data_IF_965916924178
#
_entry.id   IF_965916924178
#
_cell.length_a   1.000
_cell.length_b   1.000
_cell.length_c   1.000
_cell.angle_alpha   90.00
_cell.angle_beta   90.00
_cell.angle_gamma   90.00
#
_symmetry.space_group_name_H-M   'P 1'
#
loop_
_entity.id
_entity.type
_entity.pdbx_description
1 polymer ?
#
# COMPACT_ATOMS: atom_id res chain seq x y z
N UNK A 1 9.35 -6.58 -21.72
CA UNK A 1 8.78 -5.24 -21.70
C UNK A 1 7.61 -5.71 -21.14
N UNK A 2 6.71 -4.82 -20.48
CA UNK A 2 5.60 -4.49 -20.12
C UNK A 2 4.76 -3.49 -21.08
N UNK A 3 3.64 -4.20 -21.51
CA UNK A 3 2.91 -2.96 -22.19
C UNK A 3 1.71 -2.43 -21.11
N UNK A 4 1.19 -1.04 -21.60
CA UNK A 4 0.64 -0.14 -20.81
C UNK A 4 -0.80 -1.14 -20.16
N UNK A 5 -1.34 -1.86 -21.28
CA UNK A 5 -2.22 -2.92 -20.97
C UNK A 5 -2.21 -3.95 -19.90
N UNK A 6 -0.96 -4.21 -19.88
CA UNK A 6 -0.32 -5.96 -19.02
C UNK A 6 -0.56 -4.75 -17.68
N UNK A 7 0.23 -3.50 -17.51
CA UNK A 7 0.24 -3.56 -16.69
C UNK A 7 -1.08 -2.69 -15.95
N UNK A 8 -1.94 -1.87 -16.53
CA UNK A 8 -3.24 -2.13 -16.14
C UNK A 8 -4.48 -2.70 -15.79
N UNK A 9 -3.96 -4.23 -16.30
CA UNK A 9 -4.83 -5.38 -16.17
C UNK A 9 -4.42 -6.12 -15.04
N UNK A 10 -3.13 -5.70 -14.28
CA UNK A 10 -2.59 -6.72 -12.89
C UNK A 10 -3.37 -6.68 -11.56
N UNK A 11 -4.06 -4.79 -11.55
CA UNK A 11 -4.56 -5.08 -10.32
C UNK A 11 -5.93 -3.61 -11.19
N UNK A 12 -7.03 -3.59 -10.05
CA UNK A 12 -7.82 -2.62 -10.25
C UNK A 12 -8.57 -2.49 -8.66
N UNK A 13 -8.19 -1.49 -7.80
CA UNK A 13 -7.82 -1.57 -6.48
C UNK A 13 -8.86 0.06 -6.27
N UNK A 14 -10.21 -0.12 -4.92
CA UNK A 14 -11.04 0.81 -5.14
C UNK A 14 -10.39 1.44 -3.66
N UNK A 15 -10.84 2.87 -3.24
CA UNK A 15 -10.42 3.28 -1.81
C UNK A 15 -11.70 3.65 -1.94
N UNK A 16 -12.26 3.51 -0.78
CA UNK A 16 -13.89 3.88 -0.51
C UNK A 16 -13.38 4.57 1.21
N UNK A 17 -14.52 5.89 1.44
CA UNK A 17 -14.59 6.38 3.07
C UNK A 17 -15.65 5.91 3.00
N UNK A 18 -15.25 5.03 4.35
CA UNK A 18 -16.64 4.44 5.49
C UNK A 18 -17.04 5.66 6.00
N UNK A 19 -18.21 5.68 6.10
CA UNK A 19 -19.24 6.25 6.99
C UNK A 19 -19.35 6.05 8.35
N UNK A 20 -18.89 7.12 8.84
CA UNK A 20 -19.43 6.88 10.45
C UNK A 20 -21.42 6.14 10.56
N UNK A 21 -20.75 4.89 11.09
CA UNK A 21 -22.57 4.37 11.73
C UNK A 21 -22.23 5.33 12.72
N UNK A 22 -24.04 5.48 13.05
CA UNK A 22 -24.75 6.11 14.09
C UNK A 22 -24.56 4.94 14.94
N UNK A 23 -23.62 5.61 16.39
CA UNK A 23 -23.35 5.08 17.59
C UNK A 23 -22.02 4.35 17.49
N UNK A 24 -21.49 4.50 16.70
CA UNK A 24 -20.01 3.77 16.13
C UNK A 24 -19.30 5.10 16.51
N UNK A 25 -18.18 5.34 17.66
CA UNK A 25 -17.03 6.44 17.27
C UNK A 25 -16.04 5.75 16.76
N UNK A 26 -15.71 6.26 15.41
CA UNK A 26 -14.17 5.69 14.90
C UNK A 26 -13.08 7.09 15.27
N UNK A 27 -11.90 6.44 15.62
CA UNK A 27 -11.12 7.60 16.59
C UNK A 27 -10.17 7.84 15.33
N UNK A 28 -10.46 7.18 14.06
CA UNK A 28 -9.48 7.30 13.09
C UNK A 28 -10.60 7.38 11.88
N UNK A 29 -10.14 7.79 10.56
CA UNK A 29 -10.95 7.93 9.58
C UNK A 29 -10.51 6.67 8.84
N UNK A 30 -11.50 5.64 8.41
CA UNK A 30 -10.94 4.54 7.72
C UNK A 30 -11.03 4.01 6.62
N UNK A 31 -10.79 3.70 5.72
CA UNK A 31 -10.84 3.64 4.21
C UNK A 31 -11.33 1.94 3.58
N UNK A 32 -12.11 1.64 3.19
CA UNK A 32 -12.43 0.55 2.79
C UNK A 32 -11.26 0.14 1.70
N UNK A 33 -10.53 -0.76 1.68
CA UNK A 33 -9.41 -1.04 0.11
C UNK A 33 -9.91 -2.22 -0.80
N UNK A 34 -10.51 -2.14 -1.76
CA UNK A 34 -10.85 -3.82 -2.29
C UNK A 34 -10.04 -4.23 -3.49
N UNK A 35 -9.54 -5.08 -3.81
CA UNK A 35 -8.59 -5.55 -4.64
C UNK A 35 -9.34 -6.30 -5.56
N UNK A 36 -9.35 -6.04 -6.80
CA UNK A 36 -10.20 -7.00 -8.20
C UNK A 36 -9.29 -8.55 -8.22
N UNK A 37 -7.92 -8.31 -7.96
CA UNK A 37 -7.28 -9.16 -8.13
C UNK A 37 -7.52 -10.21 -6.93
N UNK A 38 -7.30 -9.84 -5.42
CA UNK A 38 -7.32 -10.93 -4.55
C UNK A 38 -8.43 -10.89 -4.17
N UNK A 39 -9.66 -10.45 -4.71
CA UNK A 39 -11.22 -10.88 -4.33
C UNK A 39 -11.30 -10.55 -2.81
N UNK A 40 -10.53 -9.23 -2.41
CA UNK A 40 -11.13 -9.23 -1.04
C UNK A 40 -10.88 -7.85 -0.71
N UNK A 41 -11.85 -6.87 0.18
CA UNK A 41 -12.18 -5.84 1.14
C UNK A 41 -11.43 -5.54 2.09
N UNK A 42 -10.68 -4.74 2.86
CA UNK A 42 -9.40 -4.79 3.83
C UNK A 42 -10.08 -3.06 4.29
N UNK A 43 -10.13 -2.67 5.77
CA UNK A 43 -10.26 -1.71 6.55
C UNK A 43 -8.51 -1.23 6.41
N UNK A 44 -8.67 0.16 6.36
CA UNK A 44 -6.90 0.39 6.36
C UNK A 44 -7.32 2.26 7.22
N UNK A 45 -6.56 2.61 8.02
CA UNK A 45 -6.71 4.23 8.17
C UNK A 45 -5.33 4.62 7.38
N UNK A 46 -5.13 5.95 7.35
CA UNK A 46 -4.51 6.62 6.52
C UNK A 46 -3.02 6.01 7.11
N UNK A 47 -2.49 6.15 8.79
CA UNK A 47 -1.38 5.46 9.09
C UNK A 47 -0.70 4.19 8.71
N UNK A 48 -1.47 3.27 8.32
CA UNK A 48 -1.52 1.92 7.58
C UNK A 48 -0.97 2.03 6.30
N UNK A 49 -1.22 2.86 6.05
CA UNK A 49 -0.61 3.22 4.75
C UNK A 49 0.26 4.19 4.27
N UNK A 50 1.22 4.98 5.27
CA UNK A 50 2.85 5.50 6.14
C UNK A 50 3.40 4.01 6.08
N UNK A 51 3.09 3.56 7.44
CA UNK A 51 3.51 2.19 7.11
C UNK A 51 4.03 1.16 6.50
N UNK A 52 2.79 1.04 5.49
CA UNK A 52 3.36 0.18 4.28
C UNK A 52 4.13 1.33 3.31
N UNK A 53 3.95 2.29 3.02
CA UNK A 53 4.86 3.12 2.18
C UNK A 53 6.61 3.27 2.80
N UNK A 54 6.73 3.25 4.06
CA UNK A 54 8.13 3.41 4.99
C UNK A 54 8.33 1.61 4.40
N UNK A 55 7.98 0.32 4.64
CA UNK A 55 8.15 -0.76 4.04
C UNK A 55 8.68 -0.82 2.69
N UNK A 56 7.95 -0.33 1.64
CA UNK A 56 8.57 -0.46 0.09
C UNK A 56 9.69 0.10 0.19
N UNK A 57 9.98 1.51 0.79
CA UNK A 57 11.19 2.42 0.62
C UNK A 57 12.50 1.59 1.10
N UNK A 58 11.82 0.72 2.48
CA UNK A 58 13.24 -0.01 2.68
C UNK A 58 13.74 -0.87 2.09
N UNK A 59 12.37 -1.93 1.51
CA UNK A 59 12.81 -2.83 0.57
C UNK A 59 13.03 -2.65 -1.00
N UNK A 60 13.09 -1.53 -1.26
CA UNK A 60 12.76 -1.57 -2.64
C UNK A 60 14.08 0.03 -2.85
N UNK A 61 14.98 0.32 -2.29
CA UNK A 61 15.91 1.55 -2.12
C UNK A 61 15.76 1.90 -3.64
N UNK A 62 16.13 1.30 -4.51
CA UNK A 62 16.70 2.00 -5.95
C UNK A 62 15.21 1.75 -7.03
N UNK A 63 14.44 2.23 -6.08
CA UNK A 63 13.06 2.19 -6.92
C UNK A 63 12.04 3.38 -6.38
N UNK A 64 11.51 3.95 -8.07
CA UNK A 64 10.37 4.52 -7.46
C UNK A 64 9.10 4.57 -7.19
N UNK A 65 9.36 5.09 -5.46
CA UNK A 65 7.70 4.71 -5.11
C UNK A 65 7.11 5.60 -4.87
N UNK A 66 5.97 5.66 -5.37
CA UNK A 66 4.75 6.97 -5.77
C UNK A 66 4.57 7.71 -4.67
N UNK A 67 4.52 8.47 -4.03
CA UNK A 67 4.82 9.82 -2.96
C UNK A 67 3.04 9.34 -2.32
N UNK A 68 2.87 9.51 -0.89
CA UNK A 68 1.55 9.73 0.07
C UNK A 68 1.25 10.87 -0.39
N UNK A 69 -0.64 11.53 0.10
CA UNK A 69 -0.85 12.65 -0.06
C UNK A 69 -0.16 13.03 1.68
N UNK A 70 -0.34 14.28 1.64
CA UNK A 70 0.64 14.58 3.24
C UNK A 70 -0.05 14.67 4.03
N UNK A 71 0.72 14.19 5.25
CA UNK A 71 0.01 14.34 6.53
C UNK A 71 -0.39 15.25 7.23
N UNK A 72 -1.37 15.96 7.58
CA UNK A 72 -2.10 17.05 7.43
C UNK A 72 -1.90 17.76 8.68
N UNK A 73 -1.55 18.74 9.36
CA UNK A 73 -1.25 19.80 10.22
C UNK A 73 -2.22 20.24 11.27
N UNK A 74 -3.55 20.38 10.37
CA UNK A 74 -4.81 21.20 10.83
C UNK A 74 -6.16 20.57 10.45
N UNK A 75 -7.06 19.98 11.20
CA UNK A 75 -8.68 20.16 10.94
C UNK A 75 -9.04 19.37 9.68
N UNK A 76 -9.86 18.58 10.11
CA UNK A 76 -10.52 17.82 8.97
C UNK A 76 -11.93 17.77 8.37
N UNK A 77 -11.96 18.75 7.63
CA UNK A 77 -12.66 18.82 6.70
C UNK A 77 -13.17 17.68 5.60
N UNK A 78 -14.62 17.74 5.25
CA UNK A 78 -14.56 16.56 4.43
C UNK A 78 -14.10 16.60 2.99
N UNK A 79 -13.39 17.77 2.47
CA UNK A 79 -12.59 17.73 1.30
C UNK A 79 -11.48 17.49 1.41
N UNK A 80 -10.60 17.60 2.49
CA UNK A 80 -9.42 17.10 2.81
C UNK A 80 -9.29 15.46 2.96
N UNK A 81 -10.68 14.73 3.58
CA UNK A 81 -10.75 13.51 3.62
C UNK A 81 -11.04 12.97 2.32
N UNK A 82 -11.77 13.46 1.24
CA UNK A 82 -11.72 13.13 -0.18
C UNK A 82 -10.49 13.16 -1.18
N UNK A 83 -9.60 14.20 -1.15
CA UNK A 83 -8.85 14.72 -1.79
C UNK A 83 -7.47 13.83 -0.85
N UNK A 84 -7.54 13.11 0.50
CA UNK A 84 -6.60 11.79 0.97
C UNK A 84 -7.22 10.43 -0.19
N UNK A 85 -8.40 10.25 0.17
CA UNK A 85 -9.15 8.94 -0.45
C UNK A 85 -8.66 9.17 -1.98
N UNK A 86 -8.69 9.91 -2.57
CA UNK A 86 -8.55 9.96 -4.41
C UNK A 86 -6.85 9.71 -4.01
N UNK A 87 -5.82 10.30 -3.75
CA UNK A 87 -4.57 10.09 -3.56
C UNK A 87 -4.30 9.09 -3.01
N UNK A 88 -4.58 8.22 -1.96
CA UNK A 88 -4.74 6.74 -1.92
C UNK A 88 -4.85 5.49 -2.73
N UNK A 89 -6.34 6.20 -3.45
CA UNK A 89 -6.60 5.28 -4.22
C UNK A 89 -5.43 5.52 -5.57
N UNK A 90 -5.33 6.49 -6.13
CA UNK A 90 -3.67 7.01 -7.19
C UNK A 90 -2.43 5.91 -6.28
N UNK A 91 -2.21 5.88 -4.97
CA UNK A 91 -1.00 5.49 -4.58
C UNK A 91 -0.92 4.10 -4.91
N UNK A 92 -1.89 3.35 -4.10
CA UNK A 92 -2.13 1.51 -4.42
C UNK A 92 -2.44 1.11 -6.16
N UNK A 93 -2.80 2.26 -6.37
CA UNK A 93 -2.79 1.59 -8.10
C UNK A 93 -1.67 1.90 -8.86
N UNK A 94 -0.79 2.60 -8.51
CA UNK A 94 1.01 2.67 -9.21
C UNK A 94 1.58 1.58 -8.62
N UNK A 95 1.21 1.58 -7.15
CA UNK A 95 1.99 0.58 -6.24
C UNK A 95 1.36 -1.02 -7.02
N UNK A 96 0.31 -1.42 -7.23
CA UNK A 96 -0.31 -2.47 -7.50
C UNK A 96 -0.14 -2.76 -9.01
N UNK A 97 0.17 -2.15 -9.97
CA UNK A 97 0.39 -1.98 -11.20
C UNK A 97 1.97 -2.35 -11.93
N UNK A 98 2.69 -1.59 -10.81
CA UNK A 98 4.33 -1.72 -10.43
C UNK A 98 4.96 -2.79 -10.48
N UNK A 99 5.32 -3.62 -11.41
CA UNK A 99 5.81 -5.21 -11.94
C UNK A 99 6.43 -5.60 -10.65
N UNK A 100 7.90 -4.98 -9.88
CA UNK A 100 8.39 -5.33 -8.49
C UNK A 100 7.24 -5.47 -7.35
N UNK A 101 6.50 -4.58 -7.48
CA UNK A 101 5.72 -4.29 -5.91
C UNK A 101 4.04 -5.39 -6.45
N UNK A 102 3.39 -5.48 -7.67
CA UNK A 102 2.47 -5.83 -7.55
C UNK A 102 2.53 -7.59 -7.32
N UNK A 103 3.78 -8.15 -7.27
CA UNK A 103 4.57 -9.39 -7.07
C UNK A 103 4.61 -9.69 -5.43
N UNK A 104 4.75 -8.29 -4.94
CA UNK A 104 5.52 -8.71 -3.55
C UNK A 104 4.56 -9.16 -2.69
N UNK A 105 4.96 -9.97 -1.67
CA UNK A 105 4.15 -10.29 -0.41
C UNK A 105 3.36 -9.05 0.43
N UNK A 106 4.60 -8.02 0.17
CA UNK A 106 4.35 -7.16 0.87
C UNK A 106 2.83 -6.28 0.77
N UNK A 107 2.70 -6.11 -0.85
CA UNK A 107 1.31 -5.57 -1.46
C UNK A 107 0.13 -6.46 -1.09
N UNK A 108 0.12 -7.40 -1.71
CA UNK A 108 -0.57 -9.17 -1.10
C UNK A 108 -1.08 -9.24 0.39
N UNK A 109 -0.07 -8.83 1.25
CA UNK A 109 -0.30 -8.88 3.13
C UNK A 109 -1.44 -7.00 3.05
N UNK A 110 -0.66 -6.48 2.62
CA UNK A 110 -1.58 -4.90 2.58
C UNK A 110 -2.69 -5.28 2.72
N UNK A 111 -2.89 -5.79 1.06
CA UNK A 111 -4.60 -5.63 0.86
C UNK A 111 -5.55 -6.78 1.05
N UNK A 112 -4.90 -8.15 1.32
CA UNK A 112 -5.28 -9.19 2.03
C UNK A 112 -5.76 -9.61 3.53
N UNK A 113 -5.23 -8.87 4.66
CA UNK A 113 -4.82 -9.42 5.70
C UNK A 113 -6.04 -8.34 6.66
N UNK A 114 -6.80 -8.75 7.29
CA UNK A 114 -8.40 -8.25 7.94
C UNK A 114 -7.55 -8.07 9.52
N UNK A 115 -6.79 -8.04 10.47
CA UNK A 115 -6.43 -8.27 10.99
C UNK A 115 -5.86 -6.86 12.03
N UNK A 116 -6.21 -6.10 13.09
CA UNK A 116 -5.80 -4.75 13.66
C UNK A 116 -4.41 -4.29 13.64
N UNK A 117 -3.45 -5.50 13.66
CA UNK A 117 -2.20 -5.56 13.87
C UNK A 117 -1.18 -5.25 12.17
N UNK A 118 -2.15 -4.95 11.37
CA UNK A 118 -1.13 -4.78 10.13
C UNK A 118 0.16 -4.33 10.10
N UNK A 119 0.32 -3.07 10.60
CA UNK A 119 1.35 -1.99 11.28
C UNK A 119 2.02 -3.38 11.55
N UNK A 120 2.72 -3.72 12.52
CA UNK A 120 3.42 -4.48 12.97
C UNK A 120 4.11 -5.72 12.40
N UNK A 121 2.59 -6.39 11.65
CA UNK A 121 2.78 -7.45 10.36
C UNK A 121 3.74 -6.92 9.56
N UNK A 122 3.48 -6.12 9.00
CA UNK A 122 4.26 -5.27 7.42
C UNK A 122 5.62 -4.88 8.25
N UNK A 123 5.97 -4.71 9.02
CA UNK A 123 7.36 -4.41 9.54
C UNK A 123 8.60 -5.74 9.61
N UNK A 124 7.18 -7.04 10.52
CA UNK A 124 7.83 -8.30 10.60
C UNK A 124 8.17 -9.02 9.07
N UNK A 125 7.37 -8.60 8.13
CA UNK A 125 7.71 -9.19 7.16
C UNK A 125 9.15 -8.11 6.34
N UNK A 126 9.08 -7.37 6.43
CA UNK A 126 10.66 -6.36 5.99
C UNK A 126 11.90 -6.98 6.97
N UNK A 127 11.56 -7.19 8.26
CA UNK A 127 12.59 -7.22 9.26
C UNK A 127 13.71 -8.48 8.92
N UNK A 128 14.84 -8.30 8.48
CA UNK A 128 15.67 -9.14 8.45
C UNK A 128 16.28 -9.90 7.35
N UNK A 129 14.86 -9.22 6.38
CA UNK A 129 15.27 -9.63 5.15
C UNK A 129 15.92 -9.39 4.22
N UNK A 130 16.37 -7.96 4.33
CA UNK A 130 17.11 -7.19 3.92
C UNK A 130 16.84 -6.68 2.16
N UNK A 131 17.38 -5.72 1.66
CA UNK A 131 16.58 -4.69 0.37
C UNK A 131 16.41 -6.00 -0.31
N UNK A 132 16.24 -5.28 -1.86
CA UNK A 132 16.04 -5.63 -2.89
C UNK A 132 17.50 -6.28 -3.73
N UNK A 133 18.55 -5.46 -3.54
CA UNK A 133 19.82 -6.21 -3.86
C UNK A 133 20.14 -6.87 -2.86
N UNK A 134 20.01 -7.12 -1.32
CA UNK A 134 20.61 -8.16 -1.22
C UNK A 134 19.73 -9.36 -1.56
N UNK A 135 18.28 -9.71 -1.72
CA UNK A 135 17.79 -10.75 -2.46
C UNK A 135 17.84 -11.02 -3.86
N UNK A 136 18.34 -10.03 -4.71
CA UNK A 136 18.50 -10.05 -5.76
C UNK A 136 19.55 -11.72 -6.60
N UNK A 137 19.06 -12.62 -6.60
CA UNK A 137 19.62 -13.37 -7.26
C UNK A 137 20.95 -13.26 -8.30
N UNK A 138 20.59 -12.23 -9.54
CA UNK A 138 21.73 -11.75 -10.35
C UNK A 138 22.93 -10.82 -9.09
N UNK A 139 22.56 -10.12 -8.00
CA UNK A 139 23.56 -9.76 -7.07
C UNK A 139 24.62 -10.69 -6.43
N UNK A 140 24.03 -11.85 -6.31
CA UNK A 140 24.81 -13.12 -6.15
C UNK A 140 26.09 -13.82 -6.94
N UNK A 141 25.38 -13.39 -8.09
CA UNK A 141 26.53 -13.73 -9.13
C UNK A 141 27.50 -13.08 -9.78
N UNK A 142 27.60 -11.54 -9.17
CA UNK A 142 28.35 -10.64 -9.63
C UNK A 142 29.96 -10.58 -8.97
N UNK A 143 30.12 -11.80 -8.04
CA UNK A 143 31.66 -11.91 -7.69
C UNK A 143 32.75 -13.30 -8.18
N UNK A 144 31.82 -13.94 -9.77
CA UNK A 144 32.60 -14.39 -10.35
C UNK A 144 32.37 -13.89 -11.63
#
# INVERSE_FOLDING_TARGET
>A
SHTLQELLSKDTIQVQLIPEKKGLFLKHVEYEVSSKRFRCSVYRRYNDFVVFHEMLLQKFPYRMVPGLPPKRMLGADREFIETRRRALKRFINLVGRHPPFSEDVLLKFFLSFSGSDVQNKLRELVQGVGDEFMTCNFAMQAKE
#
